data_IF_698402958295
#
_entry.id   IF_698402958295
#
_cell.length_a   1.000
_cell.length_b   1.000
_cell.length_c   1.000
_cell.angle_alpha   90.00
_cell.angle_beta   90.00
_cell.angle_gamma   90.00
#
_symmetry.space_group_name_H-M   'P 1'
#
loop_
_entity.id
_entity.type
_entity.pdbx_description
1 polymer ?
#
# COMPACT_ATOMS: atom_id res chain seq x y z
N UNK A 1 -9.33 7.98 -3.50
CA UNK A 1 -8.10 8.26 -3.52
C UNK A 1 -7.33 7.12 -3.99
N UNK A 2 -6.26 7.08 -4.63
CA UNK A 2 -5.36 6.17 -5.01
C UNK A 2 -4.06 5.73 -3.64
N UNK A 3 -3.92 4.22 -3.49
CA UNK A 3 -2.92 4.03 -2.94
C UNK A 3 -1.92 3.63 -3.73
N UNK A 4 -0.16 4.07 -3.17
CA UNK A 4 0.83 3.32 -3.61
C UNK A 4 2.03 2.46 -2.92
N UNK A 5 1.22 1.69 -3.24
CA UNK A 5 2.40 0.10 -2.37
C UNK A 5 3.47 -0.12 -2.66
N UNK A 6 4.46 0.29 -2.37
CA UNK A 6 6.39 0.10 -2.32
C UNK A 6 6.88 -1.27 -1.38
N UNK A 7 6.67 -2.59 -1.78
CA UNK A 7 7.68 -3.28 -1.05
C UNK A 7 9.27 -3.61 -1.50
N UNK A 8 9.86 -2.70 -0.55
CA UNK A 8 11.34 -3.14 -0.78
C UNK A 8 11.78 -3.52 0.24
N UNK A 9 12.06 -4.23 0.63
CA UNK A 9 13.38 -4.83 1.87
C UNK A 9 14.80 -5.03 1.22
N UNK A 10 15.56 -4.30 1.64
CA UNK A 10 17.32 -4.11 1.43
C UNK A 10 17.67 -5.51 1.66
N UNK A 11 17.41 -6.48 2.72
CA UNK A 11 18.03 -7.43 3.09
C UNK A 11 17.78 -8.88 1.39
N UNK A 12 16.27 -8.06 0.80
CA UNK A 12 15.78 -9.80 -0.27
C UNK A 12 16.35 -9.11 -0.90
N UNK A 13 16.68 -10.51 -2.42
CA UNK A 13 17.28 -10.37 -3.46
C UNK A 13 16.62 -10.67 -4.56
N UNK A 14 15.32 -10.66 -4.12
CA UNK A 14 13.93 -10.32 -5.25
C UNK A 14 13.70 -8.84 -5.97
N UNK A 15 14.36 -8.30 -5.35
CA UNK A 15 14.10 -6.59 -5.38
C UNK A 15 13.08 -5.89 -4.81
N UNK A 16 12.32 -4.75 -5.33
CA UNK A 16 11.10 -4.19 -5.16
C UNK A 16 10.32 -4.81 -5.75
N UNK A 17 8.80 -4.27 -5.29
CA UNK A 17 7.39 -4.53 -5.78
C UNK A 17 7.00 -2.85 -5.57
N UNK A 18 6.08 -2.42 -6.67
CA UNK A 18 4.95 -1.39 -6.64
C UNK A 18 3.92 -1.78 -7.10
N UNK A 19 2.85 -1.66 -6.34
CA UNK A 19 1.14 -1.98 -6.52
C UNK A 19 0.37 -0.26 -6.49
N UNK A 20 -0.08 -0.45 -7.52
CA UNK A 20 -0.97 0.68 -7.20
C UNK A 20 -2.68 0.31 -7.05
N UNK A 21 -3.32 0.78 -5.98
CA UNK A 21 -4.76 0.79 -5.85
C UNK A 21 -5.60 1.77 -6.76
N UNK A 22 -6.38 1.81 -7.40
CA UNK A 22 -7.50 2.86 -8.43
C UNK A 22 -8.66 2.79 -7.51
N UNK A 23 -8.90 4.16 -7.16
CA UNK A 23 -10.24 4.37 -6.50
C UNK A 23 -10.98 3.86 -4.76
N UNK A 24 -9.56 3.68 -4.22
CA UNK A 24 -9.74 3.71 -3.05
C UNK A 24 -10.92 4.12 -2.17
N UNK A 25 -11.76 3.39 -1.54
CA UNK A 25 -12.66 3.76 -0.47
C UNK A 25 -13.12 3.58 0.88
N UNK A 26 -12.64 4.24 1.87
CA UNK A 26 -12.67 3.70 2.85
C UNK A 26 -14.42 3.46 3.99
N UNK A 27 -14.18 2.35 4.38
CA UNK A 27 -15.57 1.95 4.80
C UNK A 27 -15.92 2.84 5.79
N UNK A 28 -14.91 2.67 6.91
CA UNK A 28 -15.42 3.15 8.05
C UNK A 28 -13.97 3.41 8.54
N UNK A 29 -13.62 4.48 9.46
CA UNK A 29 -12.76 5.39 10.44
C UNK A 29 -13.29 5.76 11.44
N UNK A 30 -12.57 5.88 12.26
CA UNK A 30 -13.09 6.86 13.89
C UNK A 30 -12.30 8.06 13.31
N UNK A 31 -13.39 8.93 12.60
CA UNK A 31 -12.92 10.70 12.76
C UNK A 31 -11.97 11.09 13.60
N UNK A 32 -11.94 10.86 14.54
CA UNK A 32 -10.95 11.42 15.83
C UNK A 32 -9.78 11.37 15.82
N UNK A 33 -9.19 9.70 14.88
CA UNK A 33 -7.93 9.58 14.93
C UNK A 33 -7.39 9.43 13.63
N UNK A 34 -7.87 9.52 12.55
CA UNK A 34 -7.61 10.40 11.14
C UNK A 34 -6.88 11.82 10.86
N UNK A 35 -5.66 11.54 11.89
CA UNK A 35 -4.69 12.77 11.68
C UNK A 35 -4.05 12.63 10.16
N UNK A 36 -4.09 13.28 9.30
CA UNK A 36 -3.80 13.69 8.27
C UNK A 36 -2.36 14.36 8.14
N UNK A 37 -2.00 14.97 9.62
CA UNK A 37 -0.87 15.59 9.61
C UNK A 37 0.74 14.58 10.41
N UNK A 38 0.08 13.46 10.60
CA UNK A 38 0.92 11.75 11.28
C UNK A 38 1.13 10.98 10.13
N UNK A 39 2.99 11.21 9.90
CA UNK A 39 3.78 10.03 9.13
C UNK A 39 3.18 8.83 9.13
N UNK A 40 2.21 8.03 10.49
CA UNK A 40 1.97 6.66 10.53
C UNK A 40 0.70 6.58 11.23
N UNK A 41 -0.20 5.70 10.14
CA UNK A 41 -1.45 4.99 10.76
C UNK A 41 -1.06 3.78 11.23
N UNK A 42 -1.62 3.88 12.77
CA UNK A 42 -1.66 3.40 13.86
C UNK A 42 -2.72 1.84 13.85
N UNK A 43 -3.78 2.32 13.44
CA UNK A 43 -4.85 1.70 13.16
C UNK A 43 -5.04 0.81 11.71
N UNK A 44 -5.78 0.02 12.32
CA UNK A 44 -6.25 -0.94 10.67
C UNK A 44 -7.50 -0.89 10.26
N UNK A 45 -7.32 -0.15 9.25
CA UNK A 45 -8.61 0.73 8.32
C UNK A 45 -8.99 -0.18 7.24
N UNK A 46 -10.47 -0.88 7.01
CA UNK A 46 -11.13 -1.36 6.19
C UNK A 46 -11.58 -0.37 5.17
N UNK A 47 -10.87 -0.94 3.77
CA UNK A 47 -11.13 -0.31 2.31
C UNK A 47 -11.91 -1.31 1.22
N UNK A 48 -12.42 -0.57 0.28
CA UNK A 48 -12.77 -0.81 -0.86
C UNK A 48 -12.01 -0.23 -2.01
N UNK A 49 -11.97 -1.19 -3.36
CA UNK A 49 -10.91 -0.61 -4.45
C UNK A 49 -11.34 -1.16 -5.98
N UNK A 50 -11.67 -0.76 -6.79
CA UNK A 50 -12.28 -0.89 -8.26
C UNK A 50 -10.93 -1.49 -9.28
N UNK A 51 -10.11 -1.29 -8.95
CA UNK A 51 -9.34 -1.57 -9.97
C UNK A 51 -7.43 -1.59 -8.97
N UNK A 52 -6.64 -2.17 -9.60
CA UNK A 52 -4.93 -2.54 -9.20
C UNK A 52 -4.21 -2.64 -10.51
N UNK A 53 -3.38 -2.08 -10.38
CA UNK A 53 -1.86 -2.29 -11.48
C UNK A 53 -0.61 -2.74 -10.48
N UNK A 54 0.05 -3.54 -11.13
CA UNK A 54 1.78 -4.07 -10.96
C UNK A 54 2.84 -3.13 -11.92
N UNK A 55 3.16 -2.15 -11.14
CA UNK A 55 3.55 -1.32 -12.21
C UNK A 55 5.17 -1.53 -11.82
N UNK A 56 5.86 -2.05 -10.80
CA UNK A 56 7.55 -3.35 -10.63
C UNK A 56 6.78 -4.65 -10.29
N UNK A 57 7.01 -5.41 -10.62
CA UNK A 57 7.24 -7.11 -10.32
C UNK A 57 8.22 -7.42 -9.51
N UNK A 58 8.23 -8.14 -8.08
CA UNK A 58 9.45 -8.75 -8.15
C UNK A 58 10.38 -10.24 -9.20
N UNK A 59 11.29 -9.74 -9.05
CA UNK A 59 12.30 -10.38 -10.00
C UNK A 59 12.64 -11.91 -9.16
N UNK A 60 13.08 -12.51 -10.17
CA UNK A 60 13.86 -14.16 -9.80
C UNK A 60 14.45 -13.98 -8.50
N UNK A 61 14.10 -15.31 -7.57
CA UNK A 61 15.46 -15.04 -6.45
C UNK A 61 16.54 -15.56 -6.89
N UNK A 62 17.93 -15.14 -6.38
CA UNK A 62 19.07 -14.97 -6.81
C UNK A 62 19.31 -16.30 -5.92
N UNK A 63 19.33 -17.63 -5.97
CA UNK A 63 19.75 -18.63 -4.93
C UNK A 63 21.32 -18.62 -5.49
#
# INVERSE_FOLDING_TARGET
FNITIVNDDPTSTIGKQTVVLYNCNIDSVVLAKLDTDSDTLDDDIDFTFDDFDVLDSFGNPVI
#
